data_IF_064021771427
#
_entry.id   IF_064021771427
#
_cell.length_a   1.000
_cell.length_b   1.000
_cell.length_c   1.000
_cell.angle_alpha   90.00
_cell.angle_beta   90.00
_cell.angle_gamma   90.00
#
_symmetry.space_group_name_H-M   'P 1'
#
loop_
_entity.id
_entity.type
_entity.pdbx_description
1 polymer ?
#
# COMPACT_ATOMS: atom_id res chain seq x y z
N UNK A 1 36.67 -10.24 22.87
CA UNK A 1 35.81 -11.19 22.18
C UNK A 1 34.09 -10.81 22.49
N UNK A 2 33.69 -10.53 23.56
CA UNK A 2 32.19 -9.86 23.86
C UNK A 2 31.80 -8.87 23.32
N UNK A 3 32.71 -7.74 23.12
CA UNK A 3 32.10 -6.59 22.68
C UNK A 3 32.10 -6.90 21.15
N UNK A 4 33.22 -7.76 20.18
CA UNK A 4 32.65 -8.42 19.00
C UNK A 4 31.63 -8.68 18.21
N UNK A 5 30.99 -9.42 19.22
CA UNK A 5 29.49 -10.47 19.15
C UNK A 5 28.16 -9.35 19.05
N UNK A 6 28.67 -8.49 19.94
CA UNK A 6 27.47 -7.17 20.28
C UNK A 6 27.45 -6.64 19.03
N UNK A 7 28.55 -6.31 18.42
CA UNK A 7 28.42 -5.55 17.10
C UNK A 7 28.29 -6.27 15.80
N UNK A 8 28.34 -7.47 15.87
CA UNK A 8 27.46 -8.72 14.97
C UNK A 8 26.49 -8.80 14.59
N UNK A 9 25.75 -8.81 16.10
CA UNK A 9 24.32 -9.37 16.44
C UNK A 9 23.82 -7.94 15.77
N UNK A 10 23.92 -6.77 15.91
CA UNK A 10 23.19 -5.33 15.88
C UNK A 10 23.03 -5.35 14.38
N UNK A 11 24.35 -5.72 14.19
CA UNK A 11 24.23 -5.49 12.23
C UNK A 11 23.31 -6.67 11.50
N UNK A 12 23.30 -8.15 12.03
CA UNK A 12 22.51 -8.77 11.60
C UNK A 12 20.72 -8.73 11.46
N UNK A 13 20.63 -7.39 13.16
CA UNK A 13 19.17 -7.30 13.13
C UNK A 13 18.55 -6.58 12.09
N UNK A 14 20.16 -5.72 11.42
CA UNK A 14 19.57 -4.35 10.43
C UNK A 14 18.73 -4.82 8.95
N UNK A 15 18.97 -6.35 8.57
CA UNK A 15 19.27 -6.62 7.15
C UNK A 15 17.76 -7.78 7.40
N UNK A 16 16.97 -8.08 8.61
CA UNK A 16 15.84 -8.95 8.35
C UNK A 16 14.62 -8.50 8.55
N UNK A 17 14.47 -6.37 8.16
CA UNK A 17 13.64 -6.56 8.34
C UNK A 17 12.60 -5.57 7.42
N UNK A 18 12.56 -6.20 6.20
CA UNK A 18 12.12 -5.60 5.06
C UNK A 18 11.45 -6.15 4.19
N UNK A 19 11.24 -7.30 4.14
CA UNK A 19 11.13 -8.08 2.56
C UNK A 19 9.34 -8.18 2.88
N UNK A 20 8.60 -7.64 3.95
CA UNK A 20 7.00 -7.27 3.60
C UNK A 20 7.04 -5.96 3.30
N UNK A 21 6.58 -5.23 1.94
CA UNK A 21 6.26 -4.01 1.96
C UNK A 21 4.66 -3.68 2.50
N UNK A 22 4.67 -2.64 3.57
CA UNK A 22 3.70 -1.95 3.75
C UNK A 22 2.84 -1.42 2.62
N UNK A 23 1.53 -1.31 2.85
CA UNK A 23 1.00 -1.11 1.68
C UNK A 23 0.94 0.76 1.35
N UNK A 24 0.93 1.18 2.45
CA UNK A 24 1.58 2.50 2.54
C UNK A 24 2.69 3.33 1.68
N UNK A 25 3.82 2.13 1.85
CA UNK A 25 5.11 2.40 0.88
C UNK A 25 5.39 2.24 -0.15
N UNK A 26 4.07 0.91 -1.03
CA UNK A 26 3.97 0.54 -1.93
C UNK A 26 4.16 2.08 -2.91
N UNK A 27 5.35 1.92 -3.82
CA UNK A 27 5.54 2.96 -5.38
C UNK A 27 4.38 2.68 -6.54
N UNK A 28 3.92 3.61 -7.25
CA UNK A 28 3.38 2.93 -8.14
C UNK A 28 4.66 2.20 -9.43
N UNK A 29 3.78 1.29 -10.30
CA UNK A 29 4.73 1.15 -11.23
C UNK A 29 4.45 1.85 -12.35
N UNK A 30 5.61 1.98 -13.22
CA UNK A 30 4.87 2.71 -13.76
C UNK A 30 4.16 2.17 -15.27
N UNK A 31 3.15 2.67 -15.58
CA UNK A 31 2.45 2.88 -16.92
C UNK A 31 2.50 3.70 -17.72
N UNK A 32 2.18 3.36 -19.26
CA UNK A 32 2.73 4.29 -19.77
C UNK A 32 1.47 5.07 -20.23
N UNK A 33 1.03 6.40 -20.32
CA UNK A 33 -0.10 6.69 -20.54
C UNK A 33 -0.63 6.92 -22.11
N UNK A 34 0.32 6.27 -22.89
CA UNK A 34 -0.59 6.14 -24.02
C UNK A 34 -1.09 5.36 -24.24
N UNK A 35 -1.48 4.35 -23.13
CA UNK A 35 -2.50 3.25 -23.06
C UNK A 35 -3.83 3.93 -23.22
N UNK A 36 -4.28 4.91 -22.91
CA UNK A 36 -5.24 5.75 -22.84
C UNK A 36 -5.12 7.05 -23.81
N UNK A 37 -4.45 7.15 -24.78
CA UNK A 37 -4.56 8.35 -25.35
C UNK A 37 -5.86 8.71 -26.49
N UNK A 38 -6.71 7.54 -26.82
CA UNK A 38 -7.82 7.31 -27.44
C UNK A 38 -8.68 7.79 -26.70
N UNK A 39 -8.75 7.59 -25.17
CA UNK A 39 -9.93 8.08 -24.42
C UNK A 39 -10.57 9.23 -24.10
N UNK A 40 -11.83 9.81 -24.32
CA UNK A 40 -12.14 11.34 -23.97
C UNK A 40 -12.23 11.85 -22.66
N UNK A 41 -12.45 12.43 -22.01
CA UNK A 41 -12.53 13.35 -20.73
C UNK A 41 -13.23 12.13 -19.65
N UNK A 42 -14.69 11.56 -20.44
CA UNK A 42 -15.94 11.52 -19.73
C UNK A 42 -15.31 9.79 -19.12
N UNK A 43 -14.55 8.88 -20.13
CA UNK A 43 -13.86 7.93 -19.89
C UNK A 43 -12.28 7.90 -19.17
N UNK A 44 -12.12 8.56 -19.22
CA UNK A 44 -10.76 8.85 -18.26
C UNK A 44 -11.20 8.96 -16.94
N UNK A 45 -12.51 9.83 -16.64
CA UNK A 45 -13.07 10.06 -15.40
C UNK A 45 -13.25 8.88 -15.08
N UNK A 46 -14.17 8.03 -15.73
CA UNK A 46 -15.00 6.91 -15.23
C UNK A 46 -14.22 5.54 -15.16
N UNK A 47 -12.78 5.50 -15.77
CA UNK A 47 -11.79 4.67 -15.70
C UNK A 47 -11.06 4.89 -14.27
N UNK A 48 -10.62 6.21 -14.11
CA UNK A 48 -9.83 6.83 -13.05
C UNK A 48 -10.79 6.20 -11.56
N UNK A 49 -12.35 6.40 -11.64
CA UNK A 49 -13.34 6.04 -10.34
C UNK A 49 -12.90 4.53 -10.51
N UNK A 50 -13.19 3.85 -11.43
CA UNK A 50 -12.51 2.46 -11.24
C UNK A 50 -11.74 1.94 -10.72
N UNK A 51 -10.06 2.63 -11.44
CA UNK A 51 -9.35 2.14 -10.91
C UNK A 51 -8.98 3.10 -9.15
N UNK A 52 -9.53 3.76 -9.02
CA UNK A 52 -9.30 3.98 -7.87
C UNK A 52 -10.04 3.01 -6.64
N UNK A 53 -11.25 2.47 -6.90
CA UNK A 53 -11.79 2.28 -6.23
C UNK A 53 -11.68 0.88 -6.37
N UNK A 54 -10.89 -0.39 -6.94
CA UNK A 54 -9.71 -1.13 -6.55
C UNK A 54 -8.62 -0.88 -6.13
N UNK A 55 -8.16 -0.43 -6.26
CA UNK A 55 -6.89 0.19 -5.34
C UNK A 55 -7.53 0.24 -4.15
N UNK A 56 -8.14 1.01 -3.32
CA UNK A 56 -8.22 1.01 -2.38
C UNK A 56 -9.32 0.19 -1.53
N UNK A 57 -9.84 -0.71 -1.91
CA UNK A 57 -10.05 -2.15 -2.03
C UNK A 57 -8.52 -3.22 -1.78
N UNK A 58 -7.90 -3.32 -2.60
CA UNK A 58 -6.67 -3.75 -2.45
C UNK A 58 -5.78 -3.59 -1.37
N UNK A 59 -5.90 -2.15 -0.98
CA UNK A 59 -4.93 -1.73 0.08
C UNK A 59 -5.98 -2.27 1.50
N UNK A 60 -6.84 -1.87 1.35
CA UNK A 60 -7.44 -2.75 2.86
C UNK A 60 -7.32 -4.09 2.91
N UNK A 61 -7.58 -5.29 1.66
CA UNK A 61 -6.89 -6.30 1.99
C UNK A 61 -5.55 -6.55 2.25
N UNK A 62 -4.58 -6.13 1.67
CA UNK A 62 -2.72 -6.34 1.98
C UNK A 62 -2.75 -5.50 3.51
N UNK A 63 -3.43 -4.19 3.68
CA UNK A 63 -3.24 -3.65 5.25
C UNK A 63 -3.57 -4.71 6.08
N UNK A 64 -4.89 -5.41 6.20
CA UNK A 64 -5.57 -6.86 7.11
C UNK A 64 -4.33 -7.44 6.76
N UNK A 65 -3.87 -7.92 5.96
CA UNK A 65 -2.90 -9.00 6.04
C UNK A 65 -1.34 -8.71 6.84
N UNK A 66 -0.95 -7.36 6.44
CA UNK A 66 0.33 -6.57 6.96
C UNK A 66 0.17 -6.56 8.15
N UNK A 67 -0.78 -5.99 8.85
CA UNK A 67 -1.33 -6.24 10.42
C UNK A 67 -1.70 -7.56 10.84
N UNK A 68 -2.13 -8.84 10.43
CA UNK A 68 -2.36 -9.86 11.31
C UNK A 68 -0.53 -10.19 11.27
N UNK A 69 0.22 -10.45 9.95
CA UNK A 69 1.57 -10.60 9.91
C UNK A 69 2.24 -10.35 10.67
N UNK A 70 1.81 -8.78 11.86
CA UNK A 70 3.08 -8.40 12.84
C UNK A 70 3.37 -9.39 14.09
N UNK A 71 2.18 -10.14 14.52
CA UNK A 71 2.62 -11.12 15.30
C UNK A 71 2.50 -12.70 15.59
N UNK A 72 2.33 -13.24 13.89
CA UNK A 72 3.07 -14.44 13.67
C UNK A 72 3.74 -15.19 13.06
N UNK A 73 4.50 -13.80 12.27
CA UNK A 73 5.66 -13.41 11.73
C UNK A 73 7.14 -13.91 13.30
N UNK A 74 6.62 -12.98 14.01
CA UNK A 74 7.57 -13.34 15.32
C UNK A 74 8.02 -14.54 15.47
N UNK A 75 6.90 -15.70 15.84
CA UNK A 75 7.25 -17.44 15.87
C UNK A 75 7.59 -17.98 14.89
N UNK A 76 6.73 -17.47 13.88
CA UNK A 76 7.09 -18.32 12.86
C UNK A 76 8.42 -18.52 12.12
N UNK A 77 9.20 -17.27 11.90
CA UNK A 77 10.68 -16.88 11.90
C UNK A 77 11.45 -17.53 12.55
N UNK A 78 11.30 -18.00 13.87
CA UNK A 78 12.22 -19.22 14.80
C UNK A 78 12.22 -19.94 14.82
N UNK A 79 10.68 -20.63 14.15
CA UNK A 79 10.26 -21.95 14.46
C UNK A 79 11.01 -22.41 13.19
N UNK A 80 10.59 -21.84 11.72
CA UNK A 80 11.07 -22.34 10.31
C UNK A 80 12.41 -21.32 9.89
N UNK A 81 13.34 -20.46 10.23
CA UNK A 81 14.20 -19.88 10.10
C UNK A 81 14.96 -20.89 8.74
N UNK A 82 14.91 -22.43 8.92
CA UNK A 82 16.36 -23.04 8.28
C UNK A 82 15.35 -22.98 6.85
N UNK A 83 13.77 -22.55 6.51
CA UNK A 83 12.97 -22.76 5.28
C UNK A 83 12.92 -21.33 4.97
N UNK A 84 13.20 -20.39 5.48
CA UNK A 84 13.47 -18.97 4.63
C UNK A 84 14.38 -19.03 3.61
N UNK A 85 15.58 -19.55 3.81
CA UNK A 85 16.21 -19.33 2.81
C UNK A 85 16.05 -20.29 1.65
N UNK A 86 15.11 -20.83 1.68
CA UNK A 86 14.41 -21.52 0.59
C UNK A 86 13.03 -20.87 0.17
N UNK A 87 12.72 -19.94 0.69
CA UNK A 87 11.72 -19.02 0.01
C UNK A 87 12.28 -18.16 -0.76
N UNK A 88 11.66 -17.70 -2.17
CA UNK A 88 12.10 -16.77 -2.56
C UNK A 88 11.11 -15.66 -2.37
N UNK A 89 12.00 -14.83 -1.81
CA UNK A 89 11.38 -13.11 -1.43
C UNK A 89 10.56 -12.38 -2.48
N UNK A 90 9.66 -11.62 -2.50
CA UNK A 90 8.53 -11.11 -3.17
C UNK A 90 7.29 -11.00 -2.48
N UNK A 91 6.91 -9.44 -2.73
CA UNK A 91 5.69 -8.92 -2.26
C UNK A 91 4.67 -9.98 -3.61
N UNK A 92 3.69 -10.43 -2.15
CA UNK A 92 2.60 -11.44 -3.24
C UNK A 92 1.91 -10.76 -4.72
N UNK A 93 1.07 -11.79 -5.08
CA UNK A 93 0.46 -11.26 -6.68
C UNK A 93 -0.43 -10.05 -6.61
N UNK A 94 -0.89 -10.19 -5.16
CA UNK A 94 -1.70 -8.69 -5.14
C UNK A 94 -1.28 -7.19 -4.60
N UNK A 95 0.21 -7.48 -3.93
CA UNK A 95 0.89 -6.03 -4.07
C UNK A 95 1.67 -5.46 -5.49
N UNK A 96 1.81 -6.86 -5.93
CA UNK A 96 2.21 -5.97 -7.67
C UNK A 96 1.10 -5.94 -8.49
N UNK A 97 -0.31 -6.48 -8.22
CA UNK A 97 -1.64 -5.88 -8.56
C UNK A 97 -1.89 -4.30 -8.51
N UNK A 98 -1.61 -4.31 -7.09
CA UNK A 98 -1.64 -3.06 -5.98
C UNK A 98 -0.86 -1.95 -6.32
N UNK A 99 0.42 -2.02 -6.92
CA UNK A 99 1.49 -1.15 -7.74
C UNK A 99 1.30 -0.78 -8.99
N UNK A 100 0.52 -1.68 -9.60
CA UNK A 100 -0.08 -1.60 -11.07
C UNK A 100 -1.08 -0.65 -11.02
N UNK A 101 -2.03 -1.14 -9.92
CA UNK A 101 -3.34 -0.42 -10.20
C UNK A 101 -2.79 1.14 -9.76
N UNK A 102 -1.85 1.75 -8.81
CA UNK A 102 -1.35 3.03 -8.23
C UNK A 102 -0.55 3.60 -10.17
N UNK A 103 -0.23 3.04 -10.30
CA UNK A 103 0.78 3.35 -12.05
C UNK A 103 -0.27 3.59 -12.87
N UNK A 104 -1.25 2.79 -12.80
CA UNK A 104 -2.69 3.00 -13.77
C UNK A 104 -3.39 4.22 -13.95
N UNK A 105 -3.48 4.76 -12.19
CA UNK A 105 -4.07 5.99 -11.77
C UNK A 105 -3.20 6.88 -12.31
N UNK A 106 -1.53 7.21 -12.14
CA UNK A 106 -0.68 8.24 -12.17
C UNK A 106 -0.98 8.23 -13.85
N UNK A 107 -1.06 6.85 -14.81
CA UNK A 107 -1.12 7.03 -16.83
C UNK A 107 -2.21 7.92 -16.76
N UNK A 108 -3.41 7.57 -16.14
CA UNK A 108 -4.88 8.08 -16.52
C UNK A 108 -4.77 9.91 -16.29
N UNK A 109 -3.93 10.35 -14.91
CA UNK A 109 -3.53 11.63 -14.49
C UNK A 109 -3.20 12.01 -15.52
N UNK A 110 -2.29 11.82 -15.97
CA UNK A 110 -1.56 12.00 -17.01
C UNK A 110 -1.95 12.36 -18.60
N UNK A 111 -2.64 11.40 -18.73
CA UNK A 111 -3.65 11.54 -20.03
C UNK A 111 -4.49 12.59 -19.45
N UNK A 112 -5.31 12.80 -18.35
CA UNK A 112 -6.09 13.85 -18.53
C UNK A 112 -5.24 14.99 -18.55
N UNK A 113 -4.62 15.21 -17.37
CA UNK A 113 -3.65 16.53 -18.32
C UNK A 113 -3.69 16.73 -19.58
N UNK A 114 -2.60 16.08 -20.10
CA UNK A 114 -2.64 16.36 -21.50
C UNK A 114 -3.52 17.00 -22.31
N UNK A 115 -4.97 16.42 -22.23
CA UNK A 115 -6.32 16.43 -23.12
C UNK A 115 -6.95 17.51 -22.24
N UNK A 116 -6.21 18.07 -21.17
CA UNK A 116 -6.63 19.23 -20.16
C UNK A 116 -8.37 18.93 -19.98
N UNK A 117 -8.78 17.91 -19.23
CA UNK A 117 -9.96 17.39 -18.60
C UNK A 117 -10.13 18.42 -17.56
N UNK A 118 -11.51 19.07 -17.06
CA UNK A 118 -11.65 19.53 -16.64
C UNK A 118 -12.04 18.90 -14.72
N UNK A 119 -11.39 19.49 -14.17
CA UNK A 119 -10.88 18.92 -12.74
C UNK A 119 -11.55 18.82 -11.85
N UNK A 120 -13.07 19.61 -12.15
CA UNK A 120 -14.30 19.70 -11.61
C UNK A 120 -14.84 17.81 -11.74
N UNK A 121 -14.57 17.15 -13.02
CA UNK A 121 -14.88 15.88 -13.12
C UNK A 121 -13.95 14.75 -13.15
N UNK A 122 -12.61 14.97 -12.36
CA UNK A 122 -11.17 13.98 -11.91
C UNK A 122 -12.05 13.80 -10.51
N UNK A 123 -11.33 12.02 -10.39
CA UNK A 123 -12.38 11.51 -8.65
C UNK A 123 -10.62 11.84 -8.44
N UNK A 124 -10.95 11.99 -6.59
CA UNK A 124 -9.70 12.00 -6.25
C UNK A 124 -8.68 11.04 -6.34
N UNK A 125 -7.25 11.11 -5.64
CA UNK A 125 -6.28 10.21 -5.82
C UNK A 125 -6.82 8.69 -4.79
N UNK A 126 -6.44 7.66 -4.91
CA UNK A 126 -6.59 6.47 -4.35
C UNK A 126 -5.91 6.44 -2.69
N UNK A 127 -4.54 7.23 -2.86
CA UNK A 127 -3.47 7.73 -1.57
C UNK A 127 -4.54 8.85 -0.75
N UNK A 128 -5.01 9.67 -0.99
CA UNK A 128 -6.03 10.92 -0.49
C UNK A 128 -7.37 10.11 -0.13
N UNK A 129 -7.94 9.04 -0.23
CA UNK A 129 -9.24 8.26 -0.34
C UNK A 129 -8.90 7.90 0.84
N UNK A 130 -7.75 6.84 0.90
CA UNK A 130 -6.95 6.18 2.04
C UNK A 130 -6.81 6.83 2.95
N UNK A 131 -6.04 8.06 3.22
CA UNK A 131 -5.61 8.71 4.48
C UNK A 131 -6.82 9.63 5.08
N UNK A 132 -7.93 9.79 4.29
CA UNK A 132 -9.05 10.47 4.51
C UNK A 132 -9.65 9.70 5.60
N UNK A 133 -10.16 8.35 5.35
CA UNK A 133 -10.33 7.67 5.85
C UNK A 133 -9.66 6.69 7.09
N UNK A 134 -8.48 6.86 7.06
CA UNK A 134 -7.59 6.78 8.05
C UNK A 134 -7.93 7.65 9.18
N UNK A 135 -7.57 9.02 8.62
CA UNK A 135 -7.69 9.87 9.42
C UNK A 135 -9.65 9.91 10.27
N UNK A 136 -10.99 9.57 9.61
CA UNK A 136 -12.07 9.11 10.18
C UNK A 136 -12.11 7.80 11.10
N UNK A 137 -11.36 7.07 11.03
CA UNK A 137 -11.12 6.16 11.41
C UNK A 137 -10.60 6.18 12.95
N UNK A 138 -9.31 7.25 12.75
CA UNK A 138 -8.73 6.86 13.89
C UNK A 138 -9.25 8.21 14.68
N UNK A 139 -10.19 9.28 14.43
CA UNK A 139 -11.31 10.05 14.94
C UNK A 139 -12.67 9.38 15.55
N UNK A 140 -13.08 8.38 15.27
CA UNK A 140 -13.89 7.23 15.56
C UNK A 140 -13.53 6.92 17.06
N UNK A 141 -12.46 6.22 16.57
CA UNK A 141 -11.62 5.56 17.95
C UNK A 141 -11.82 6.29 19.17
N UNK A 142 -10.88 7.56 18.73
CA UNK A 142 -10.78 8.61 20.42
C UNK A 142 -12.11 8.97 20.17
N UNK A 143 -12.77 9.20 20.27
CA UNK A 143 -14.47 9.44 20.58
C UNK A 143 -14.91 7.98 21.44
N UNK A 144 -14.71 6.69 20.93
CA UNK A 144 -15.42 5.25 21.58
C UNK A 144 -14.49 5.53 23.20
N UNK A 145 -13.14 5.59 22.64
CA UNK A 145 -12.41 5.25 23.86
C UNK A 145 -12.42 6.76 25.00
N UNK A 146 -13.02 7.59 24.58
CA UNK A 146 -13.13 8.77 25.55
C UNK A 146 -14.69 8.68 26.52
N UNK A 147 -15.46 7.56 25.49
CA UNK A 147 -16.91 7.25 26.32
C UNK A 147 -16.70 6.49 27.06
N UNK A 148 -15.50 5.26 27.00
CA UNK A 148 -15.50 4.44 28.20
C UNK A 148 -14.68 5.03 29.58
N UNK A 149 -13.53 6.21 29.06
CA UNK A 149 -13.18 6.94 30.44
C UNK A 149 -14.44 7.72 30.98
N UNK A 150 -15.37 8.04 30.50
CA UNK A 150 -16.54 8.92 31.49
C UNK A 150 -17.68 8.09 32.02
N UNK A 151 -17.31 6.88 32.23
CA UNK A 151 -17.88 6.00 32.40
C UNK A 151 -17.41 5.31 33.79
#
# INVERSE_FOLDING_TARGET
>A
MKRTVKTLVAAITLILGACASQPEKMAASYVSPLKYKDYDCNQISMEMDQVSHKTVTLYQALKKKADNDSTQMGVGLVLFWPALFFLEGGDGPEAVEYSNLKGEFEALRKAASVKECPMTSLPKSPEEIIKEKAEEEKAKKKMETKKDQDL
#
